data_IF_117811636812
#
_entry.id   IF_117811636812
#
_cell.length_a   1.000
_cell.length_b   1.000
_cell.length_c   1.000
_cell.angle_alpha   90.00
_cell.angle_beta   90.00
_cell.angle_gamma   90.00
#
_symmetry.space_group_name_H-M   'P 1'
#
loop_
_entity.id
_entity.type
_entity.pdbx_description
1 polymer ?
#
# COMPACT_ATOMS: atom_id res chain seq x y z
N UNK A 1 1.37 -23.97 -52.80
CA UNK A 1 0.14 -23.39 -51.61
C UNK A 1 -0.16 -23.80 -50.03
N UNK A 2 -0.18 -25.27 -50.44
CA UNK A 2 -0.33 -25.78 -48.81
C UNK A 2 0.74 -25.44 -47.73
N UNK A 3 1.86 -25.26 -48.35
CA UNK A 3 3.37 -25.60 -47.36
C UNK A 3 3.61 -24.01 -46.98
N UNK A 4 3.47 -22.97 -47.95
CA UNK A 4 2.66 -21.26 -47.20
C UNK A 4 1.58 -21.19 -46.18
N UNK A 5 0.85 -22.13 -46.16
CA UNK A 5 -0.74 -21.80 -45.01
C UNK A 5 -0.10 -22.63 -43.98
N UNK A 6 0.82 -23.52 -43.72
CA UNK A 6 0.85 -23.96 -42.72
C UNK A 6 1.99 -23.48 -41.87
N UNK A 7 3.14 -22.50 -42.67
CA UNK A 7 3.72 -21.82 -42.20
C UNK A 7 3.32 -20.70 -41.39
N UNK A 8 2.41 -19.90 -42.23
CA UNK A 8 1.44 -18.97 -41.74
C UNK A 8 0.59 -19.00 -40.33
N UNK A 9 0.09 -20.65 -40.72
CA UNK A 9 -0.68 -20.88 -39.24
C UNK A 9 0.01 -21.14 -38.06
N UNK A 10 1.15 -21.42 -38.64
CA UNK A 10 2.40 -21.59 -37.18
C UNK A 10 2.77 -20.21 -37.11
N UNK A 11 3.20 -19.40 -37.88
CA UNK A 11 3.46 -18.10 -37.67
C UNK A 11 2.38 -17.17 -36.45
N UNK A 12 1.26 -17.12 -36.81
CA UNK A 12 0.20 -17.30 -36.22
C UNK A 12 0.11 -17.49 -34.82
N UNK A 13 0.00 -18.61 -35.00
CA UNK A 13 -0.09 -19.72 -33.60
C UNK A 13 1.06 -19.21 -32.65
N UNK A 14 2.35 -18.91 -33.02
CA UNK A 14 3.71 -18.59 -32.25
C UNK A 14 3.58 -16.92 -31.43
N UNK A 15 2.38 -16.18 -32.97
CA UNK A 15 2.56 -14.72 -32.25
C UNK A 15 1.38 -14.60 -31.54
N UNK A 16 0.24 -15.34 -31.51
CA UNK A 16 -0.59 -15.59 -30.61
C UNK A 16 -0.26 -15.76 -29.61
N UNK A 17 0.85 -16.99 -29.31
CA UNK A 17 1.17 -17.26 -28.09
C UNK A 17 2.20 -16.46 -27.22
N UNK A 18 2.75 -15.34 -28.06
CA UNK A 18 4.05 -14.33 -27.74
C UNK A 18 2.71 -13.47 -27.03
N UNK A 19 1.85 -13.07 -27.75
CA UNK A 19 0.67 -11.73 -27.14
C UNK A 19 0.26 -12.50 -25.95
N UNK A 20 0.05 -13.98 -25.71
CA UNK A 20 -0.51 -14.19 -24.92
C UNK A 20 0.49 -14.59 -23.38
N UNK A 21 1.55 -14.49 -23.53
CA UNK A 21 2.57 -14.59 -22.18
C UNK A 21 3.30 -12.87 -22.17
N UNK A 22 3.20 -12.03 -23.14
CA UNK A 22 3.19 -10.62 -22.74
C UNK A 22 2.28 -10.29 -22.19
N UNK A 23 0.84 -10.39 -22.53
CA UNK A 23 -0.31 -10.23 -21.60
C UNK A 23 -0.13 -10.55 -20.07
N UNK A 24 0.59 -11.95 -20.20
CA UNK A 24 0.55 -13.05 -18.62
C UNK A 24 1.26 -12.03 -17.78
N UNK A 25 2.68 -11.98 -18.65
CA UNK A 25 3.85 -11.18 -17.93
C UNK A 25 3.85 -9.76 -17.53
N UNK A 26 3.14 -8.96 -18.21
CA UNK A 26 2.34 -7.57 -18.15
C UNK A 26 1.47 -7.90 -16.75
N UNK A 27 0.87 -9.19 -16.45
CA UNK A 27 -0.50 -9.24 -15.31
C UNK A 27 0.21 -9.32 -14.57
N UNK A 28 1.67 -10.26 -14.54
CA UNK A 28 2.11 -10.83 -13.51
C UNK A 28 2.85 -9.36 -13.28
N UNK A 29 3.60 -8.66 -13.71
CA UNK A 29 4.36 -6.81 -12.91
C UNK A 29 3.14 -6.19 -12.61
N UNK A 30 1.78 -6.26 -13.02
CA UNK A 30 0.69 -5.27 -12.05
C UNK A 30 0.56 -5.72 -10.81
N UNK A 31 0.28 -7.16 -10.96
CA UNK A 31 -0.10 -7.77 -9.52
C UNK A 31 1.25 -7.81 -8.29
N UNK A 32 2.84 -7.75 -9.02
CA UNK A 32 3.96 -7.43 -8.62
C UNK A 32 3.32 -5.87 -7.65
N UNK A 33 3.47 -5.02 -8.50
CA UNK A 33 3.39 -3.85 -8.32
C UNK A 33 2.39 -3.20 -7.64
N UNK A 34 1.17 -4.08 -7.47
CA UNK A 34 -0.09 -3.53 -6.59
C UNK A 34 0.12 -4.10 -5.33
N UNK A 35 0.75 -5.56 -5.23
CA UNK A 35 1.20 -5.79 -3.72
C UNK A 35 2.58 -4.64 -3.13
N UNK A 36 3.04 -4.16 -3.83
CA UNK A 36 4.45 -3.28 -3.82
C UNK A 36 3.46 -1.78 -3.19
N UNK A 37 3.06 -1.55 -3.59
CA UNK A 37 1.66 -0.16 -3.15
C UNK A 37 1.50 -0.60 -2.35
N UNK A 38 0.55 -1.58 -1.54
CA UNK A 38 -0.16 -2.15 -0.98
C UNK A 38 0.64 -2.04 0.68
N UNK A 39 1.64 -2.40 0.23
CA UNK A 39 2.87 -2.51 1.59
C UNK A 39 3.45 -0.98 1.74
N UNK A 40 3.60 -0.39 1.11
CA UNK A 40 3.82 1.43 0.75
C UNK A 40 2.88 1.82 1.87
N UNK A 41 1.85 1.51 1.08
CA UNK A 41 0.33 2.52 1.71
C UNK A 41 0.34 1.89 2.97
N UNK A 42 0.44 0.73 3.28
CA UNK A 42 0.62 0.23 4.92
C UNK A 42 0.94 1.03 5.52
N UNK A 43 2.31 1.06 5.17
CA UNK A 43 3.57 1.61 5.62
C UNK A 43 3.18 3.05 6.05
N UNK A 44 2.61 3.80 5.33
CA UNK A 44 2.15 5.29 5.24
C UNK A 44 0.99 5.27 6.27
N UNK A 45 0.30 4.31 6.42
CA UNK A 45 -1.24 4.62 6.98
C UNK A 45 -1.09 4.14 8.35
N UNK A 46 -0.01 3.55 8.81
CA UNK A 46 0.65 3.25 9.82
C UNK A 46 1.66 4.19 10.92
N UNK A 47 2.28 5.28 9.57
CA UNK A 47 3.03 6.54 9.87
C UNK A 47 2.33 7.47 9.96
N UNK A 48 1.02 7.71 9.56
CA UNK A 48 0.67 8.73 9.26
C UNK A 48 0.09 9.49 11.00
N UNK A 49 -0.66 8.62 11.94
CA UNK A 49 -1.44 8.63 12.95
C UNK A 49 0.34 9.33 13.61
N UNK A 50 0.92 8.57 13.90
CA UNK A 50 2.18 8.98 14.67
C UNK A 50 2.79 10.52 14.45
N UNK A 51 3.05 10.45 13.24
CA UNK A 51 3.30 11.62 12.64
C UNK A 51 2.45 12.69 12.66
N UNK A 52 1.42 12.85 13.09
CA UNK A 52 -0.03 13.63 13.21
C UNK A 52 0.22 14.48 14.68
N UNK A 53 0.18 13.17 15.20
CA UNK A 53 0.39 12.96 16.76
C UNK A 53 1.76 14.08 17.27
N UNK A 54 3.11 13.75 16.49
CA UNK A 54 4.12 14.38 17.28
C UNK A 54 4.31 15.75 16.20
N UNK A 55 3.44 16.04 15.27
CA UNK A 55 3.72 17.50 14.58
C UNK A 55 2.37 18.48 15.73
N UNK A 56 1.13 17.75 16.01
CA UNK A 56 0.27 18.24 17.00
C UNK A 56 1.34 19.27 18.42
N UNK A 57 2.12 17.42 18.45
CA UNK A 57 2.42 18.11 20.57
C UNK A 57 3.73 18.58 19.78
N UNK A 58 5.06 18.64 18.85
CA UNK A 58 6.09 19.14 18.94
C UNK A 58 5.87 20.55 18.69
N UNK A 59 4.53 21.33 17.92
CA UNK A 59 4.54 22.72 17.87
C UNK A 59 4.06 23.15 19.29
N UNK A 60 3.37 22.99 20.37
CA UNK A 60 2.71 23.78 21.56
C UNK A 60 2.67 22.71 22.51
N UNK A 61 4.21 23.30 22.70
CA UNK A 61 4.42 22.35 24.21
C UNK A 61 4.02 23.73 25.56
N UNK A 62 4.02 24.93 24.55
CA UNK A 62 3.96 26.28 25.48
C UNK A 62 3.10 26.84 25.65
N UNK A 63 1.93 26.46 25.04
CA UNK A 63 0.99 27.26 25.26
C UNK A 63 -0.70 26.08 25.15
N UNK A 64 -0.67 25.23 26.30
CA UNK A 64 -1.92 24.32 26.15
C UNK A 64 -2.81 24.02 27.62
N UNK A 65 -3.84 24.75 28.06
CA UNK A 65 -4.08 24.44 29.34
C UNK A 65 -4.60 22.99 30.15
N UNK A 66 -4.41 21.82 28.50
CA UNK A 66 -4.93 20.73 29.06
C UNK A 66 -4.16 19.98 29.77
N UNK A 67 -2.63 20.35 29.81
CA UNK A 67 -1.73 20.15 30.93
C UNK A 67 -2.30 19.80 32.60
N UNK A 68 -3.02 20.62 32.92
CA UNK A 68 -3.49 21.14 34.42
C UNK A 68 -4.25 19.44 34.51
N UNK A 69 -5.27 18.97 33.28
CA UNK A 69 -5.84 17.26 33.34
C UNK A 69 -4.79 16.47 33.69
N UNK A 70 -4.45 15.75 34.77
CA UNK A 70 -3.57 14.01 34.62
C UNK A 70 -3.94 13.05 33.89
N UNK A 71 -4.75 13.17 33.02
CA UNK A 71 -5.13 12.18 32.00
C UNK A 71 -4.67 12.86 30.54
N UNK A 72 -4.48 13.91 30.29
CA UNK A 72 -4.44 14.40 29.15
C UNK A 72 -2.91 13.37 28.19
N UNK A 73 -2.01 13.35 29.07
CA UNK A 73 -0.88 12.67 28.33
C UNK A 73 -0.90 11.47 28.86
N UNK A 74 -2.00 10.14 29.22
CA UNK A 74 -2.27 8.72 29.07
C UNK A 74 -3.03 9.05 27.98
N UNK A 75 -4.05 9.60 27.62
CA UNK A 75 -4.63 10.18 26.64
C UNK A 75 -4.10 10.44 25.00
N UNK A 76 -2.61 11.12 25.12
CA UNK A 76 -2.36 11.06 24.25
C UNK A 76 -1.11 9.54 23.52
N UNK A 77 -1.23 9.03 24.93
CA UNK A 77 -0.42 7.36 24.25
C UNK A 77 -1.71 6.56 23.80
N UNK A 78 -2.74 6.77 24.62
CA UNK A 78 -3.65 5.81 24.08
C UNK A 78 -3.91 6.14 22.60
N UNK A 79 -4.49 7.43 22.00
CA UNK A 79 -4.49 7.75 20.91
C UNK A 79 -3.24 7.64 19.89
N UNK A 80 -1.85 7.35 20.21
CA UNK A 80 -0.74 7.32 19.46
C UNK A 80 -1.22 5.70 19.46
N UNK A 81 -1.41 4.92 20.53
CA UNK A 81 -1.56 3.16 20.31
C UNK A 81 -2.45 2.99 19.87
N UNK A 82 -3.45 3.43 19.63
CA UNK A 82 -5.07 3.20 18.86
C UNK A 82 -4.80 3.32 17.16
N UNK A 83 -4.03 4.37 16.89
CA UNK A 83 -3.57 4.75 15.69
C UNK A 83 -2.72 3.97 15.21
N UNK A 84 -1.94 3.61 15.81
CA UNK A 84 -0.97 1.93 15.37
C UNK A 84 -1.72 1.00 15.52
N UNK A 85 -2.88 0.62 15.96
CA UNK A 85 -3.69 -0.59 15.81
C UNK A 85 -4.52 -0.61 15.11
N UNK A 86 -5.13 0.32 14.52
CA UNK A 86 -6.29 0.60 13.72
C UNK A 86 -5.84 0.58 12.38
N UNK A 87 -4.16 0.87 11.77
CA UNK A 87 -4.03 0.72 10.61
C UNK A 87 -4.11 -1.19 10.18
N UNK A 88 -2.96 -1.61 11.68
CA UNK A 88 -3.26 -2.93 11.88
C UNK A 88 -4.25 -4.34 11.93
N UNK A 89 -5.44 -3.54 12.68
CA UNK A 89 -6.53 -4.38 12.99
C UNK A 89 -7.50 -4.21 11.52
N UNK A 90 -7.67 -2.74 10.49
CA UNK A 90 -7.84 -2.89 9.40
C UNK A 90 -7.69 -3.90 8.11
N UNK A 91 -6.05 -4.04 8.01
CA UNK A 91 -5.12 -5.00 7.34
C UNK A 91 -5.36 -6.37 7.70
N UNK A 92 -5.49 -6.90 8.88
CA UNK A 92 -5.61 -8.33 9.41
C UNK A 92 -7.23 -8.52 9.07
N UNK A 93 -8.07 -7.82 8.18
CA UNK A 93 -8.95 -8.36 7.58
C UNK A 93 -8.92 -8.37 6.20
#
# INVERSE_FOLDING_TARGET
>A
SRDIVSITEHANFIANKVTFLLDATLGMISLEQNNIIKIFSVAAAAFLPPTLIASIYGMNFEVMPELDWQFGYPVAIGLMVLSAVLPLWYFKR
#
